data_IF_491540992399
#
_entry.id   IF_491540992399
#
_cell.length_a   1.000
_cell.length_b   1.000
_cell.length_c   1.000
_cell.angle_alpha   90.00
_cell.angle_beta   90.00
_cell.angle_gamma   90.00
#
_symmetry.space_group_name_H-M   'P 1'
#
loop_
_entity.id
_entity.type
_entity.pdbx_description
1 polymer ?
#
# COMPACT_ATOMS: atom_id res chain seq x y z
N UNK A 1 -7.82 6.58 -13.56
CA UNK A 1 -6.79 5.09 -13.19
C UNK A 1 -6.89 4.05 -12.31
N UNK A 2 -6.72 2.93 -12.59
CA UNK A 2 -6.99 1.68 -11.02
C UNK A 2 -6.10 2.21 -10.14
N UNK A 3 -6.49 1.91 -9.25
CA UNK A 3 -6.00 2.15 -7.69
C UNK A 3 -4.38 1.34 -7.93
N UNK A 4 -3.10 1.73 -7.55
CA UNK A 4 -2.16 0.84 -7.78
C UNK A 4 -2.09 -0.42 -6.31
N UNK A 5 -1.69 -1.25 -7.03
CA UNK A 5 -1.56 -2.54 -6.19
C UNK A 5 -0.06 -3.12 -5.64
N UNK A 6 0.95 -2.74 -6.25
CA UNK A 6 2.04 -2.84 -6.45
C UNK A 6 2.95 -2.24 -5.58
N UNK A 7 3.44 -2.16 -4.80
CA UNK A 7 4.90 -0.73 -4.24
C UNK A 7 5.93 -1.44 -4.08
N UNK A 8 6.97 -1.43 -4.74
CA UNK A 8 8.08 -1.79 -4.81
C UNK A 8 9.26 -0.96 -3.98
N UNK A 9 9.98 -1.80 -3.11
CA UNK A 9 11.06 -1.00 -2.65
C UNK A 9 12.47 -1.29 -2.87
N UNK A 10 13.32 -0.07 -3.54
CA UNK A 10 14.33 0.04 -4.07
C UNK A 10 15.62 0.78 -2.94
N UNK A 11 16.55 0.65 -2.37
CA UNK A 11 17.35 0.65 -1.45
C UNK A 11 17.96 2.41 -1.67
N UNK A 12 17.92 3.37 -1.39
CA UNK A 12 18.04 4.97 -2.25
C UNK A 12 19.59 4.63 -2.59
N UNK A 13 20.50 4.46 -1.44
CA UNK A 13 22.12 3.95 -1.84
C UNK A 13 22.00 3.04 -3.09
N UNK A 14 21.41 2.71 -3.87
CA UNK A 14 21.33 1.61 -4.74
C UNK A 14 20.88 2.21 -6.53
N UNK A 15 21.54 3.17 -6.48
CA UNK A 15 21.06 4.34 -8.13
C UNK A 15 20.80 2.85 -9.23
N UNK A 16 22.07 2.38 -9.25
CA UNK A 16 22.01 1.28 -10.46
C UNK A 16 20.69 0.46 -10.69
N UNK A 17 19.70 -0.11 -9.59
CA UNK A 17 18.36 -0.36 -9.74
C UNK A 17 17.07 0.50 -9.73
N UNK A 18 17.54 1.48 -9.80
CA UNK A 18 16.28 2.55 -10.03
C UNK A 18 15.50 2.16 -11.17
N UNK A 19 16.31 2.38 -12.36
CA UNK A 19 15.66 1.67 -13.77
C UNK A 19 15.40 0.70 -13.90
N UNK A 20 16.24 -0.42 -13.02
CA UNK A 20 14.96 -1.34 -13.00
C UNK A 20 14.01 -1.65 -12.19
N UNK A 21 13.66 -1.32 -11.30
CA UNK A 21 12.53 -0.73 -10.26
C UNK A 21 11.51 -0.30 -10.98
N UNK A 22 12.06 0.82 -11.72
CA UNK A 22 10.77 1.32 -12.34
C UNK A 22 10.31 0.80 -14.03
N UNK A 23 11.10 -0.19 -14.34
CA UNK A 23 10.87 -1.23 -15.53
C UNK A 23 10.47 -2.29 -15.16
N UNK A 24 9.98 -2.43 -13.75
CA UNK A 24 9.82 -3.93 -13.30
C UNK A 24 8.13 -4.41 -13.46
N UNK A 25 7.63 -3.29 -14.04
CA UNK A 25 6.15 -3.46 -13.86
C UNK A 25 5.16 -3.31 -12.62
N UNK A 26 6.09 -2.82 -11.78
CA UNK A 26 5.25 -2.40 -10.04
C UNK A 26 4.37 -0.97 -10.68
N UNK A 27 3.45 -0.89 -9.98
CA UNK A 27 2.82 0.47 -10.18
C UNK A 27 3.55 1.83 -9.81
N UNK A 28 3.98 1.36 -7.96
CA UNK A 28 4.61 2.48 -8.09
C UNK A 28 5.91 1.59 -7.26
N UNK A 29 7.06 2.51 -7.36
CA UNK A 29 8.57 2.18 -6.77
C UNK A 29 8.79 2.76 -5.19
N UNK A 30 9.23 2.81 -4.66
CA UNK A 30 9.25 3.05 -3.17
C UNK A 30 10.81 3.41 -3.00
N UNK A 31 11.68 4.48 -3.31
CA UNK A 31 12.93 5.27 -3.16
C UNK A 31 12.77 5.06 -1.64
N UNK A 32 13.88 3.94 -0.74
CA UNK A 32 13.61 4.09 0.67
C UNK A 32 15.20 4.61 0.76
N UNK A 33 14.91 5.44 2.13
CA UNK A 33 15.82 6.51 2.88
C UNK A 33 15.92 5.95 4.16
N UNK A 34 15.49 4.95 4.35
CA UNK A 34 14.70 4.53 5.89
C UNK A 34 15.74 3.41 6.26
N UNK A 35 15.16 2.02 7.19
CA UNK A 35 15.38 0.87 7.22
C UNK A 35 16.37 0.17 5.96
N UNK A 36 16.05 0.22 4.71
CA UNK A 36 17.53 -0.36 3.68
C UNK A 36 18.45 0.18 3.79
N UNK A 37 18.52 1.65 4.02
CA UNK A 37 19.89 1.95 3.85
C UNK A 37 20.59 2.81 5.45
N UNK A 38 21.91 2.32 5.44
CA UNK A 38 22.92 2.51 6.69
C UNK A 38 22.85 4.06 6.93
N UNK A 39 23.17 4.13 8.27
CA UNK A 39 23.25 6.10 8.43
C UNK A 39 24.83 6.38 8.28
N UNK A 40 25.71 5.32 7.87
CA UNK A 40 26.49 6.03 6.69
C UNK A 40 26.18 6.31 5.22
N UNK A 41 25.29 6.04 4.99
CA UNK A 41 25.30 5.81 3.53
C UNK A 41 23.99 6.79 3.46
N UNK A 42 23.16 7.14 4.19
CA UNK A 42 21.81 8.50 3.72
C UNK A 42 22.57 9.24 3.08
N UNK A 43 23.50 9.92 2.79
CA UNK A 43 23.72 11.01 2.28
C UNK A 43 24.28 10.69 0.78
N UNK A 44 24.98 9.60 0.64
CA UNK A 44 24.39 8.87 -1.30
C UNK A 44 23.46 8.30 -1.65
N UNK A 45 22.27 7.98 -0.30
CA UNK A 45 21.09 7.49 -1.03
C UNK A 45 20.36 8.78 -1.47
N UNK A 46 20.02 10.17 -0.57
CA UNK A 46 19.73 11.23 -1.29
C UNK A 46 20.81 12.12 -2.08
N UNK A 47 21.42 11.74 -2.32
CA UNK A 47 22.64 12.60 -3.42
C UNK A 47 22.24 11.61 -4.90
N UNK A 48 21.97 10.32 -4.86
CA UNK A 48 21.14 9.60 -5.66
C UNK A 48 20.14 9.76 -6.12
N UNK A 49 19.01 9.95 -5.24
CA UNK A 49 17.77 10.59 -5.58
C UNK A 49 17.79 11.87 -6.37
N UNK A 50 18.31 12.44 -5.90
CA UNK A 50 18.98 14.35 -6.55
C UNK A 50 19.36 14.19 -8.01
N UNK A 51 20.16 12.95 -8.20
CA UNK A 51 20.82 12.82 -9.77
C UNK A 51 20.00 11.90 -10.57
N UNK A 52 18.81 11.38 -9.81
CA UNK A 52 18.76 10.53 -11.22
C UNK A 52 17.29 10.60 -11.59
N UNK A 53 17.40 9.66 -13.03
CA UNK A 53 16.44 10.65 -13.88
C UNK A 53 15.32 9.35 -13.70
N UNK A 54 14.12 10.02 -13.03
CA UNK A 54 12.92 9.29 -11.79
C UNK A 54 11.49 9.89 -12.63
N UNK A 55 10.52 8.60 -12.79
CA UNK A 55 9.55 9.15 -13.21
C UNK A 55 8.69 8.87 -11.83
N UNK A 56 8.67 10.45 -11.52
CA UNK A 56 8.41 10.87 -10.73
C UNK A 56 6.70 10.70 -10.03
N UNK A 57 5.73 10.62 -11.12
CA UNK A 57 4.50 10.49 -10.43
C UNK A 57 4.49 8.74 -10.41
N UNK A 58 5.39 7.89 -10.34
CA UNK A 58 5.16 6.43 -9.99
C UNK A 58 6.20 6.38 -8.39
N UNK A 59 7.19 7.35 -8.37
CA UNK A 59 8.08 7.34 -7.31
C UNK A 59 7.56 7.89 -5.94
N UNK A 60 7.41 7.09 -5.32
CA UNK A 60 7.35 7.34 -3.25
C UNK A 60 8.79 7.44 -2.66
N UNK A 61 8.87 8.62 -1.95
CA UNK A 61 10.18 8.51 -1.08
C UNK A 61 9.85 8.09 -0.01
N UNK A 62 10.57 7.03 0.69
CA UNK A 62 10.26 6.44 2.17
C UNK A 62 11.55 7.74 3.14
N UNK A 63 10.91 8.56 3.21
CA UNK A 63 11.63 9.42 4.78
C UNK A 63 12.22 8.59 5.89
N UNK A 64 13.30 9.15 6.86
CA UNK A 64 13.53 8.62 7.89
C UNK A 64 12.43 9.11 8.53
N UNK A 65 12.00 8.03 9.77
CA UNK A 65 11.27 8.62 10.80
C UNK A 65 11.65 10.51 11.85
N UNK A 66 10.47 11.03 11.66
CA UNK A 66 10.75 12.37 12.15
C UNK A 66 11.52 12.36 14.07
N UNK A 67 11.90 11.53 14.38
CA UNK A 67 12.64 11.46 16.29
C UNK A 67 13.95 11.07 15.47
N UNK A 68 14.17 10.79 13.81
CA UNK A 68 15.93 10.88 13.14
C UNK A 68 16.72 11.69 13.00
N UNK A 69 17.82 11.92 13.38
CA UNK A 69 18.40 13.23 13.42
C UNK A 69 18.76 13.18 11.36
N UNK A 70 18.25 12.14 10.37
CA UNK A 70 18.05 11.98 9.10
C UNK A 70 17.08 12.84 8.54
N UNK A 71 15.86 12.99 9.34
CA UNK A 71 14.48 13.24 8.73
C UNK A 71 14.22 14.86 7.91
N UNK A 72 15.45 16.28 9.08
CA UNK A 72 15.48 17.40 8.60
C UNK A 72 16.55 17.27 7.07
N UNK A 73 17.21 16.10 6.76
CA UNK A 73 18.09 16.57 5.32
C UNK A 73 17.19 15.75 4.14
N UNK A 74 16.28 15.01 4.61
CA UNK A 74 15.40 14.10 3.46
C UNK A 74 14.41 15.55 3.18
N UNK A 75 13.48 16.00 4.05
CA UNK A 75 12.38 17.04 3.69
C UNK A 75 13.08 18.10 3.49
N UNK A 76 14.51 18.82 3.65
CA UNK A 76 14.86 19.63 2.97
C UNK A 76 15.56 19.01 1.67
N UNK A 77 15.67 17.95 0.97
CA UNK A 77 16.08 17.50 -0.56
C UNK A 77 14.64 17.85 -1.06
N UNK A 78 13.50 16.59 -0.56
CA UNK A 78 12.39 16.63 -1.13
C UNK A 78 11.50 17.88 -1.37
N UNK A 79 12.10 19.32 -0.78
CA UNK A 79 11.53 20.81 -1.27
C UNK A 79 11.57 20.84 -2.56
N UNK A 80 13.25 20.42 -2.85
CA UNK A 80 13.03 20.79 -4.19
C UNK A 80 13.24 19.75 -5.52
N UNK A 81 12.43 18.71 -5.33
CA UNK A 81 11.84 17.71 -6.16
C UNK A 81 10.91 17.61 -6.37
N UNK A 82 10.20 17.24 -7.57
CA UNK A 82 8.97 16.68 -8.04
C UNK A 82 8.57 15.79 -7.44
N UNK A 83 8.92 15.40 -6.61
CA UNK A 83 8.20 14.48 -5.69
C UNK A 83 6.85 14.42 -4.84
N UNK A 84 5.61 13.70 -5.44
CA UNK A 84 4.17 13.81 -5.38
C UNK A 84 4.03 13.40 -3.81
N UNK A 85 4.86 12.35 -3.54
CA UNK A 85 3.90 11.33 -2.55
C UNK A 85 5.17 11.04 -1.45
N UNK A 86 5.38 11.20 0.11
CA UNK A 86 6.37 10.21 0.70
C UNK A 86 5.87 9.24 1.74
N UNK A 87 6.42 8.29 1.87
CA UNK A 87 6.22 7.36 2.74
C UNK A 87 6.92 7.83 4.07
N UNK A 88 5.77 7.53 5.72
CA UNK A 88 6.35 8.15 6.46
C UNK A 88 6.23 6.88 7.62
N UNK A 89 7.47 6.36 7.99
CA UNK A 89 7.25 5.37 8.82
C UNK A 89 7.16 5.75 10.20
N UNK A 90 6.81 4.72 11.34
CA UNK A 90 6.57 4.86 12.47
C UNK A 90 5.50 6.15 12.65
N UNK A 91 4.61 6.27 11.63
CA UNK A 91 3.86 7.49 12.03
C UNK A 91 2.87 7.51 13.26
N UNK A 92 2.94 8.05 14.35
CA UNK A 92 2.30 7.82 15.67
C UNK A 92 1.59 8.44 16.13
N UNK A 93 1.03 9.81 15.16
CA UNK A 93 -0.38 10.72 15.49
C UNK A 93 -0.09 11.64 14.29
N UNK A 94 -1.36 12.17 14.72
CA UNK A 94 -1.55 13.90 14.04
C UNK A 94 -0.13 14.68 14.15
N UNK A 95 0.28 14.95 15.22
CA UNK A 95 1.62 15.47 15.35
C UNK A 95 3.06 15.24 14.89
N UNK A 96 3.11 13.92 14.20
CA UNK A 96 4.35 13.83 13.23
C UNK A 96 3.84 13.41 12.29
N UNK A 97 2.21 13.78 11.83
CA UNK A 97 2.04 13.97 10.23
C UNK A 97 2.00 15.51 10.04
N UNK A 98 1.67 16.63 11.02
CA UNK A 98 1.73 17.67 10.68
C UNK A 98 3.00 18.59 10.90
N UNK A 99 3.98 17.44 11.63
CA UNK A 99 5.54 18.08 11.69
C UNK A 99 6.05 17.67 9.83
N UNK A 100 5.75 16.61 9.43
CA UNK A 100 5.94 16.50 7.84
C UNK A 100 5.27 17.22 6.94
N UNK A 101 4.29 17.99 7.19
CA UNK A 101 3.25 18.96 6.10
C UNK A 101 4.08 19.83 6.24
N UNK A 102 3.98 20.27 7.88
CA UNK A 102 4.96 22.24 7.86
C UNK A 102 6.16 21.57 7.09
N UNK A 103 7.16 20.73 6.77
CA UNK A 103 8.19 20.55 6.39
C UNK A 103 8.64 20.34 5.15
N UNK A 104 7.24 19.65 4.46
CA UNK A 104 7.13 19.63 3.01
C UNK A 104 6.24 21.14 2.57
N UNK A 105 5.87 21.91 2.98
CA UNK A 105 4.95 23.07 2.67
C UNK A 105 3.62 23.04 2.53
N UNK A 106 2.76 21.43 3.01
CA UNK A 106 1.67 21.13 2.55
C UNK A 106 1.69 20.97 1.15
N UNK A 107 2.44 19.91 0.76
CA UNK A 107 2.48 20.04 -0.83
C UNK A 107 2.47 18.57 -1.43
N UNK A 108 2.52 17.80 -0.39
CA UNK A 108 2.83 16.37 -0.98
C UNK A 108 1.68 15.59 0.33
N UNK A 109 1.34 14.44 -0.72
CA UNK A 109 0.61 13.30 -0.47
C UNK A 109 1.91 12.31 0.33
N UNK A 110 0.82 11.90 1.44
CA UNK A 110 1.30 11.16 2.61
C UNK A 110 1.32 9.71 2.65
N UNK A 111 1.52 8.58 2.57
CA UNK A 111 1.76 7.05 3.13
C UNK A 111 2.01 7.09 4.03
N UNK A 112 1.32 6.88 5.68
CA UNK A 112 1.57 6.61 6.76
C UNK A 112 1.97 5.48 6.81
N UNK A 113 2.90 4.53 7.20
CA UNK A 113 3.47 3.46 8.01
C UNK A 113 2.90 3.30 9.15
N UNK A 114 2.00 2.25 9.29
CA UNK A 114 1.49 1.80 10.60
C UNK A 114 2.27 0.71 10.66
N UNK A 115 3.31 0.81 11.87
CA UNK A 115 4.40 -0.30 12.24
C UNK A 115 4.77 -0.04 13.92
N UNK A 116 3.66 0.91 14.64
CA UNK A 116 3.56 0.38 16.14
C UNK A 116 2.84 0.18 16.75
N UNK A 117 2.47 0.39 18.12
CA UNK A 117 1.11 -0.18 18.43
C UNK A 117 0.51 1.12 18.98
N UNK A 118 1.56 2.22 19.11
CA UNK A 118 1.24 3.53 18.75
C UNK A 118 0.09 4.60 17.63
N UNK A 119 0.97 4.13 16.58
CA UNK A 119 0.53 4.38 15.56
C UNK A 119 -1.01 3.62 14.78
N UNK A 120 -1.24 2.48 15.30
CA UNK A 120 -2.59 1.35 15.20
C UNK A 120 -3.71 2.07 15.94
N UNK A 121 -3.21 2.83 17.38
CA UNK A 121 -4.29 3.11 17.86
C UNK A 121 -4.42 4.48 17.67
N UNK A 122 -3.77 5.41 16.67
CA UNK A 122 -3.88 6.82 16.74
C UNK A 122 -4.55 6.19 15.01
N UNK A 123 -4.78 5.72 14.77
CA UNK A 123 -5.89 5.48 13.18
C UNK A 123 -6.53 6.74 12.99
N UNK A 124 -7.35 6.75 13.66
CA UNK A 124 -8.68 8.09 13.49
C UNK A 124 -7.83 9.38 13.27
N UNK A 125 -7.25 9.50 13.86
CA UNK A 125 -6.41 11.09 13.50
C UNK A 125 -5.74 11.05 12.77
N UNK A 126 -4.71 10.17 12.60
CA UNK A 126 -3.91 9.93 11.07
C UNK A 126 -4.77 9.57 9.63
N UNK A 127 -5.92 9.23 9.68
CA UNK A 127 -6.80 9.19 8.95
C UNK A 127 -7.62 10.33 8.60
N UNK A 128 -7.84 10.68 9.71
CA UNK A 128 -8.20 12.44 9.25
C UNK A 128 -7.73 13.08 8.54
N UNK A 129 -6.33 13.35 8.38
CA UNK A 129 -5.56 14.44 7.72
C UNK A 129 -6.00 14.24 5.92
N UNK A 130 -5.97 15.52 5.81
CA UNK A 130 -7.17 15.98 4.17
C UNK A 130 -5.57 14.88 2.82
N UNK A 131 -4.56 15.57 3.60
CA UNK A 131 -2.99 14.77 2.25
C UNK A 131 -2.68 13.43 3.11
N UNK A 132 -3.51 12.57 3.42
CA UNK A 132 -3.30 11.33 4.00
C UNK A 132 -4.04 10.60 2.58
N UNK A 133 -3.14 9.83 1.71
CA UNK A 133 -3.33 9.31 0.91
C UNK A 133 -4.14 8.32 0.87
N UNK A 134 -3.02 6.99 1.33
CA UNK A 134 -3.55 5.76 1.94
C UNK A 134 -2.74 5.24 3.25
N UNK A 135 -3.34 4.27 3.95
CA UNK A 135 -2.16 3.66 4.69
C UNK A 135 -1.61 2.67 4.59
N UNK A 136 -0.26 2.04 5.03
CA UNK A 136 0.27 1.06 4.72
C UNK A 136 0.67 0.11 6.15
N UNK A 137 0.98 -0.79 5.89
CA UNK A 137 0.74 -1.85 7.24
C UNK A 137 2.41 -2.29 7.23
N UNK A 138 3.48 -1.95 8.46
CA UNK A 138 4.72 -2.31 8.63
C UNK A 138 4.83 -3.67 10.05
N UNK A 139 4.49 -4.96 9.08
CA UNK A 139 3.96 -5.95 10.18
C UNK A 139 5.51 -6.35 10.84
N UNK A 140 6.64 -6.66 10.46
CA UNK A 140 8.14 -6.67 11.30
C UNK A 140 8.04 -5.82 12.67
N UNK A 141 7.96 -4.24 12.00
CA UNK A 141 8.04 -3.40 13.45
C UNK A 141 6.98 -3.58 14.30
N UNK A 142 6.08 -3.65 13.55
CA UNK A 142 4.48 -3.72 14.60
C UNK A 142 5.04 -5.48 15.55
N UNK A 143 5.05 -6.24 14.96
CA UNK A 143 5.17 -7.32 15.52
C UNK A 143 6.30 -7.11 16.65
N UNK A 144 7.41 -6.43 16.37
CA UNK A 144 9.04 -6.10 17.55
C UNK A 144 8.24 -5.30 18.43
N UNK A 145 7.44 -4.01 18.21
CA UNK A 145 6.94 -2.92 18.99
C UNK A 145 5.91 -3.83 19.80
N UNK A 146 5.04 -4.51 19.91
CA UNK A 146 3.97 -5.27 20.25
C UNK A 146 4.34 -6.62 20.75
N UNK A 147 5.70 -6.79 20.86
CA UNK A 147 5.77 -8.75 21.38
C UNK A 147 4.77 -9.38 20.54
N UNK A 148 4.51 -9.37 19.45
CA UNK A 148 3.67 -9.95 18.98
C UNK A 148 4.47 -11.30 17.89
N UNK A 149 3.80 -12.57 17.30
CA UNK A 149 4.82 -13.16 16.14
C UNK A 149 4.32 -12.33 15.23
N UNK A 150 4.68 -12.74 14.16
CA UNK A 150 4.52 -12.11 12.70
C UNK A 150 3.45 -13.01 11.79
N UNK A 151 2.92 -14.05 12.28
CA UNK A 151 1.82 -15.01 11.13
C UNK A 151 0.57 -13.98 11.34
N UNK A 152 -0.23 -14.49 10.26
CA UNK A 152 -1.35 -13.84 10.24
C UNK A 152 -2.37 -14.27 11.20
N UNK A 153 -2.23 -14.88 12.32
CA UNK A 153 -3.53 -15.13 13.13
C UNK A 153 -3.03 -14.16 14.31
N UNK A 154 -1.56 -14.00 14.75
CA UNK A 154 -1.02 -12.85 15.59
C UNK A 154 -1.50 -11.86 15.30
N UNK A 155 -1.14 -10.92 13.96
CA UNK A 155 -1.46 -9.71 13.17
C UNK A 155 -2.96 -9.64 13.02
N UNK A 156 -4.00 -10.55 12.80
CA UNK A 156 -5.45 -10.36 12.11
C UNK A 156 -6.07 -9.15 12.72
N UNK A 157 -6.03 -8.96 14.25
CA UNK A 157 -6.38 -7.71 15.20
C UNK A 157 -5.91 -6.68 14.20
N UNK A 158 -4.79 -6.39 14.25
CA UNK A 158 -4.22 -4.71 13.76
C UNK A 158 -4.34 -4.63 12.41
N UNK A 159 -4.17 -5.91 11.62
CA UNK A 159 -4.78 -5.97 10.13
C UNK A 159 -6.28 -5.63 9.73
N UNK A 160 -7.19 -5.95 10.67
CA UNK A 160 -8.72 -5.92 10.48
C UNK A 160 -8.71 -4.43 10.98
N UNK A 161 -8.42 -3.31 11.79
CA UNK A 161 -8.36 -2.43 12.23
C UNK A 161 -7.78 -1.13 11.38
N UNK A 162 -6.85 -1.69 10.29
CA UNK A 162 -6.33 -1.38 9.53
C UNK A 162 -7.26 -0.50 8.09
N UNK A 163 -7.99 -1.72 8.11
CA UNK A 163 -9.21 -1.65 7.02
C UNK A 163 -10.46 -1.15 7.47
N UNK A 164 -10.72 -1.31 8.20
CA UNK A 164 -11.84 -0.81 8.83
C UNK A 164 -11.99 0.76 9.39
N UNK A 165 -10.54 1.26 9.85
CA UNK A 165 -10.91 2.48 9.79
C UNK A 165 -10.00 3.11 8.62
N UNK A 166 -9.49 3.05 7.52
CA UNK A 166 -9.63 3.36 6.56
C UNK A 166 -10.68 3.53 5.63
N UNK A 167 -11.62 2.43 5.50
CA UNK A 167 -13.22 2.60 5.15
C UNK A 167 -14.06 3.08 6.03
N UNK A 168 -13.53 3.55 7.22
CA UNK A 168 -14.71 4.78 7.90
C UNK A 168 -14.15 5.85 7.90
N UNK A 169 -12.67 6.21 7.19
CA UNK A 169 -12.78 7.43 6.91
C UNK A 169 -13.26 7.79 5.56
N UNK A 170 -13.49 6.77 4.88
CA UNK A 170 -13.61 6.94 2.93
C UNK A 170 -12.24 6.78 2.11
N UNK A 171 -11.05 6.51 3.06
CA UNK A 171 -9.86 6.61 2.45
C UNK A 171 -10.22 5.30 1.28
N UNK A 172 -9.10 5.35 0.37
CA UNK A 172 -9.01 3.51 -0.61
C UNK A 172 -8.39 2.64 0.17
N UNK A 173 -8.40 1.50 0.01
CA UNK A 173 -7.96 0.39 0.75
C UNK A 173 -6.82 0.16 1.15
N UNK A 174 -5.90 -0.03 2.40
CA UNK A 174 -4.67 0.20 2.94
C UNK A 174 -3.65 -0.96 1.99
N UNK A 175 -2.33 -0.33 1.87
CA UNK A 175 -1.90 -1.18 1.85
C UNK A 175 -0.78 -2.59 2.63
N UNK A 176 -1.22 -3.70 2.06
CA UNK A 176 -0.31 -4.78 3.21
C UNK A 176 1.23 -4.39 3.01
N UNK A 177 1.81 -5.26 4.28
CA UNK A 177 2.92 -5.55 4.70
C UNK A 177 3.73 -6.15 3.25
N UNK A 178 4.82 -7.03 3.52
CA UNK A 178 5.74 -7.40 2.25
C UNK A 178 5.82 -8.91 3.15
N UNK A 179 6.04 -9.67 1.77
CA UNK A 179 6.50 -11.17 2.12
C UNK A 179 7.70 -11.19 2.21
N UNK A 180 8.54 -11.40 3.30
CA UNK A 180 9.95 -11.83 3.87
C UNK A 180 10.59 -12.95 2.54
N UNK A 181 10.14 -13.87 2.41
CA UNK A 181 10.64 -14.64 1.75
C UNK A 181 10.06 -14.74 -0.34
N UNK A 182 11.02 -13.87 -0.61
CA UNK A 182 10.62 -13.05 -1.71
C UNK A 182 11.36 -14.28 -2.65
N UNK A 183 11.54 -15.44 -2.90
CA UNK A 183 12.35 -16.25 -3.64
C UNK A 183 10.57 -17.46 -3.64
N UNK A 184 9.92 -17.14 -2.98
CA UNK A 184 8.87 -17.80 -2.85
C UNK A 184 7.65 -17.30 -3.17
N UNK A 185 6.98 -17.82 -4.22
CA UNK A 185 6.03 -16.74 -5.03
C UNK A 185 4.67 -17.14 -4.25
N UNK A 186 4.60 -19.16 -3.82
CA UNK A 186 3.95 -19.25 -3.35
C UNK A 186 2.99 -18.43 -2.12
N UNK A 187 4.38 -18.21 -1.06
CA UNK A 187 4.29 -17.73 -0.26
C UNK A 187 3.63 -16.00 -0.20
N UNK A 188 4.30 -15.15 -1.61
CA UNK A 188 3.60 -13.80 -1.94
C UNK A 188 2.30 -14.10 -2.59
N UNK A 189 1.76 -15.10 -3.46
CA UNK A 189 0.76 -15.25 -3.40
C UNK A 189 -0.42 -15.33 -2.45
N UNK A 190 -0.09 -16.46 -1.27
CA UNK A 190 -0.60 -16.52 -0.37
C UNK A 190 -1.15 -15.48 0.42
N UNK A 191 0.07 -14.86 1.09
CA UNK A 191 -0.60 -13.51 1.81
C UNK A 191 -1.19 -12.47 1.00
N UNK A 192 -0.98 -12.08 -0.14
CA UNK A 192 -1.54 -11.27 -0.87
C UNK A 192 -3.10 -11.54 -1.18
N UNK A 193 -3.16 -12.88 -1.39
CA UNK A 193 -4.64 -13.30 -1.13
C UNK A 193 -5.68 -13.05 0.27
N UNK A 194 -5.05 -13.06 0.96
CA UNK A 194 -5.18 -13.28 2.69
C UNK A 194 -5.38 -11.51 2.70
N UNK A 195 -4.58 -10.71 2.37
CA UNK A 195 -4.66 -9.18 2.51
C UNK A 195 -5.68 -8.69 1.54
N UNK A 196 -5.94 -9.24 0.59
CA UNK A 196 -7.34 -9.17 -0.46
C UNK A 196 -8.51 -9.61 0.61
N UNK A 197 -8.64 -10.63 1.24
CA UNK A 197 -9.58 -10.97 1.90
C UNK A 197 -10.05 -10.69 3.24
N UNK A 198 -8.75 -9.86 3.59
CA UNK A 198 -9.27 -8.69 4.83
C UNK A 198 -10.02 -7.60 4.26
N UNK A 199 -9.37 -6.97 3.08
CA UNK A 199 -9.88 -5.75 2.13
C UNK A 199 -8.78 -5.02 2.24
N UNK A 200 -7.70 -5.45 2.15
CA UNK A 200 -6.16 -4.77 1.77
C UNK A 200 -6.49 -4.17 -0.23
N UNK A 201 -6.15 -2.81 -0.72
CA UNK A 201 -5.92 -2.85 -1.89
C UNK A 201 -4.29 -2.89 -2.56
N UNK A 202 -3.86 -3.00 -1.91
CA UNK A 202 -2.23 -2.80 -2.44
C UNK A 202 -1.34 -4.14 -1.33
N UNK A 203 -0.10 -4.22 -1.73
CA UNK A 203 0.52 -4.89 -1.46
C UNK A 203 2.41 -4.28 -1.18
N UNK A 204 3.30 -4.03 -0.28
CA UNK A 204 4.55 -4.03 -0.12
C UNK A 204 4.99 -4.82 -0.78
N UNK A 205 6.31 -4.72 -1.76
CA UNK A 205 7.50 -5.95 -2.37
C UNK A 205 8.61 -5.11 -2.22
N UNK A 206 9.55 -6.46 -1.65
CA UNK A 206 10.71 -6.25 -1.69
C UNK A 206 11.68 -6.71 -2.66
N UNK A 207 11.08 -7.16 -3.51
CA UNK A 207 11.55 -7.67 -5.61
C UNK A 207 10.67 -7.91 -5.88
N UNK A 208 11.44 -7.92 -7.59
CA UNK A 208 10.29 -7.71 -8.28
C UNK A 208 9.99 -9.24 -8.99
N UNK A 209 10.14 -10.25 -8.04
CA UNK A 209 9.73 -11.69 -8.79
C UNK A 209 7.97 -11.59 -8.12
N UNK A 210 7.94 -10.94 -6.73
CA UNK A 210 6.86 -10.51 -6.49
C UNK A 210 5.86 -9.88 -6.49
N UNK A 211 6.06 -9.21 -7.91
CA UNK A 211 5.12 -8.40 -8.42
C UNK A 211 3.58 -9.02 -9.51
N UNK A 212 4.34 -10.13 -10.28
CA UNK A 212 3.30 -10.70 -10.93
C UNK A 212 2.54 -11.68 -10.04
N UNK A 213 2.64 -12.48 -8.53
CA UNK A 213 2.09 -13.15 -7.71
C UNK A 213 1.24 -12.43 -6.70
N UNK A 214 1.63 -10.82 -6.34
CA UNK A 214 1.04 -10.42 -5.65
C UNK A 214 -0.26 -9.21 -6.75
N UNK A 215 0.05 -9.17 -7.69
CA UNK A 215 -1.08 -8.85 -9.01
C UNK A 215 -2.00 -9.51 -9.06
N UNK A 216 -1.69 -10.76 -9.41
CA UNK A 216 -2.45 -11.89 -9.68
C UNK A 216 -3.49 -12.54 -8.49
N UNK A 217 -3.02 -12.22 -7.16
CA UNK A 217 -3.82 -12.12 -6.15
C UNK A 217 -5.19 -11.45 -6.15
N UNK A 218 -4.40 -9.83 -5.89
CA UNK A 218 -5.58 -8.64 -5.58
C UNK A 218 -6.31 -9.02 -7.17
N UNK A 219 -6.04 -9.22 -8.38
CA UNK A 219 -6.89 -9.08 -9.76
C UNK A 219 -8.14 -10.38 -9.14
N UNK A 220 -9.20 -9.79 -10.43
CA UNK A 220 -9.79 -10.73 -10.53
C UNK A 220 -9.71 -11.90 -10.86
N UNK A 221 -10.23 -13.44 -10.79
CA UNK A 221 -9.65 -14.54 -11.63
C UNK A 221 -10.47 -14.39 -12.84
N UNK A 222 -10.16 -14.91 -14.02
CA UNK A 222 -11.21 -15.36 -15.61
C UNK A 222 -12.56 -15.70 -14.75
N UNK A 223 -12.82 -16.32 -13.88
CA UNK A 223 -13.92 -16.98 -13.36
C UNK A 223 -14.95 -16.26 -12.64
N UNK A 224 -13.87 -15.19 -11.65
CA UNK A 224 -15.03 -14.27 -10.93
C UNK A 224 -15.53 -13.06 -12.00
N UNK A 225 -14.85 -12.92 -13.69
CA UNK A 225 -15.48 -12.17 -14.01
C UNK A 225 -16.48 -12.66 -14.82
N UNK A 226 -16.34 -13.98 -15.35
CA UNK A 226 -17.41 -14.36 -16.18
C UNK A 226 -19.02 -14.94 -14.62
N UNK A 227 -18.81 -15.09 -13.25
CA UNK A 227 -19.50 -14.95 -12.44
C UNK A 227 -19.93 -13.79 -12.40
N UNK A 228 -19.34 -12.56 -12.47
CA UNK A 228 -20.02 -11.34 -12.67
C UNK A 228 -20.43 -10.83 -13.35
N UNK A 229 -20.59 -11.03 -14.96
CA UNK A 229 -21.27 -10.90 -16.02
C UNK A 229 -22.56 -11.96 -15.75
N UNK A 230 -22.21 -13.06 -15.31
CA UNK A 230 -23.84 -14.02 -15.19
C UNK A 230 -24.50 -13.73 -14.10
N UNK A 231 -24.28 -12.71 -13.16
CA UNK A 231 -24.86 -12.03 -12.41
C UNK A 231 -25.20 -10.65 -12.41
N UNK A 232 -25.02 -9.93 -13.42
CA UNK A 232 -25.55 -8.86 -13.76
C UNK A 232 -26.38 -8.97 -15.02
N UNK A 233 -26.26 -9.83 -15.95
CA UNK A 233 -26.93 -10.23 -16.77
C UNK A 233 -28.58 -11.14 -16.66
N UNK A 234 -28.24 -11.65 -15.24
CA UNK A 234 -29.48 -12.50 -14.57
C UNK A 234 -30.52 -11.31 -13.99
N UNK A 235 -29.95 -10.14 -13.20
CA UNK A 235 -30.41 -8.88 -12.49
C UNK A 235 -31.29 -8.28 -13.92
N UNK A 236 -30.48 -8.03 -14.86
CA UNK A 236 -31.35 -7.33 -15.99
C UNK A 236 -32.33 -7.95 -16.69
N UNK A 237 -32.56 -9.64 -16.78
CA UNK A 237 -33.50 -10.28 -17.18
C UNK A 237 -34.83 -10.36 -16.55
N UNK A 238 -34.30 -11.04 -15.22
CA UNK A 238 -35.40 -11.23 -14.17
C UNK A 238 -35.78 -9.91 -13.37
N UNK A 239 -35.11 -8.81 -13.26
CA UNK A 239 -35.39 -7.64 -12.26
C UNK A 239 -34.46 -8.30 -10.94
N UNK A 240 -34.64 -6.90 -10.25
CA UNK A 240 -34.08 -7.50 -8.49
C UNK A 240 -35.10 -7.86 -7.76
N UNK A 241 -35.17 -8.69 -6.76
CA UNK A 241 -35.94 -9.02 -5.77
C UNK A 241 -36.11 -10.77 -5.95
N UNK A 242 -36.09 -11.39 -7.25
CA UNK A 242 -36.74 -12.60 -7.21
C UNK A 242 -35.13 -13.33 -8.08
N UNK A 243 -34.55 -12.76 -8.25
CA UNK A 243 -33.63 -13.26 -9.30
C UNK A 243 -32.48 -13.81 -8.53
N UNK A 244 -32.09 -15.71 -9.04
CA UNK A 244 -31.11 -16.57 -8.59
C UNK A 244 -29.94 -16.79 -9.46
N UNK A 245 -28.65 -16.91 -8.84
CA UNK A 245 -27.50 -17.62 -9.48
C UNK A 245 -27.38 -18.94 -9.09
N UNK A 246 -27.40 -20.20 -9.91
CA UNK A 246 -27.25 -21.13 -9.43
C UNK A 246 -27.76 -21.66 -8.43
N UNK A 247 -28.62 -21.50 -7.87
CA UNK A 247 -29.34 -21.68 -6.35
C UNK A 247 -29.23 -20.35 -5.29
N UNK A 248 -28.44 -19.41 -5.28
CA UNK A 248 -27.77 -18.65 -4.40
C UNK A 248 -28.85 -16.94 -4.76
N UNK A 249 -29.53 -16.51 -3.75
CA UNK A 249 -29.99 -15.17 -4.36
C UNK A 249 -29.26 -13.92 -4.64
N UNK A 250 -29.66 -13.23 -5.54
CA UNK A 250 -28.59 -12.00 -5.42
C UNK A 250 -29.50 -10.90 -5.31
N UNK A 251 -28.83 -10.76 -4.14
CA UNK A 251 -29.21 -9.32 -3.21
C UNK A 251 -28.20 -8.29 -3.45
N UNK A 252 -28.43 -6.76 -3.81
CA UNK A 252 -27.56 -6.23 -3.34
C UNK A 252 -26.18 -6.00 -3.04
N UNK A 253 -25.45 -6.70 -2.13
CA UNK A 253 -24.55 -6.66 -1.91
C UNK A 253 -23.62 -8.05 -3.28
N UNK A 254 -24.25 -8.59 -3.69
CA UNK A 254 -23.90 -9.31 -4.69
C UNK A 254 -23.89 -8.70 -5.79
N UNK A 255 -24.63 -7.85 -6.36
CA UNK A 255 -24.73 -6.77 -7.48
C UNK A 255 -23.61 -6.07 -7.34
N UNK A 256 -23.78 -5.46 -6.32
CA UNK A 256 -22.19 -4.44 -6.06
C UNK A 256 -21.00 -5.17 -6.15
N UNK A 257 -21.06 -6.30 -5.68
CA UNK A 257 -19.40 -7.33 -5.92
C UNK A 257 -19.19 -7.31 -7.02
N UNK A 258 -20.18 -7.97 -7.76
CA UNK A 258 -19.67 -8.14 -9.36
C UNK A 258 -19.91 -7.07 -10.39
N UNK A 259 -20.54 -5.59 -10.00
CA UNK A 259 -19.53 -4.41 -10.30
C UNK A 259 -18.52 -4.26 -9.95
N UNK A 260 -17.80 -4.50 -8.83
CA UNK A 260 -16.99 -3.77 -8.46
C UNK A 260 -15.85 -4.77 -9.30
N UNK A 261 -16.19 -6.21 -9.48
CA UNK A 261 -15.27 -7.43 -9.76
C UNK A 261 -14.84 -7.17 -11.18
N UNK A 262 -16.26 -6.33 -12.14
CA UNK A 262 -15.89 -5.90 -14.08
C UNK A 262 -14.99 -4.68 -14.19
N UNK A 263 -15.57 -3.51 -12.84
CA UNK A 263 -14.68 -2.48 -12.56
C UNK A 263 -12.78 -2.78 -12.52
N UNK A 264 -12.32 -3.79 -11.60
CA UNK A 264 -11.18 -3.73 -11.70
C UNK A 264 -10.51 -4.86 -12.87
N UNK A 265 -11.23 -5.37 -13.48
CA UNK A 265 -11.14 -6.06 -14.38
C UNK A 265 -10.96 -5.40 -15.67
N UNK A 266 -11.55 -4.09 -15.98
CA UNK A 266 -11.57 -3.22 -16.82
C UNK A 266 -10.55 -2.32 -17.07
N UNK A 267 -9.90 -1.88 -15.69
CA UNK A 267 -8.78 -1.40 -14.97
C UNK A 267 -7.60 -1.55 -15.12
N UNK A 268 -7.17 -3.40 -15.46
CA UNK A 268 -6.22 -4.46 -15.37
C UNK A 268 -5.55 -4.24 -16.36
#
# INVERSE_FOLDING_TARGET
>A
MPEPITYLFVPADRPERFAKALSSGADRVIIDLEDAVSPKNKMTGRDAIKAGDLDWPRVIVRINDTGSTHFEFDVAMIRHLPVQTVMVPKADGQECLKLVDDALDNKRMVIPQIETVKSLFALPEILAADNVDRVAFGHLDFALDSGSGTDQQALAYARSQIVLYSRLAGKPPPIDSVTVDFKNESATKYDAEAAKNLGFGGKLLIHPAQIAPARGAFLPSPEDVVWARDVLQTLETEGRGASSHKGRMIDLPVEMKAREILRLAEGS
#
